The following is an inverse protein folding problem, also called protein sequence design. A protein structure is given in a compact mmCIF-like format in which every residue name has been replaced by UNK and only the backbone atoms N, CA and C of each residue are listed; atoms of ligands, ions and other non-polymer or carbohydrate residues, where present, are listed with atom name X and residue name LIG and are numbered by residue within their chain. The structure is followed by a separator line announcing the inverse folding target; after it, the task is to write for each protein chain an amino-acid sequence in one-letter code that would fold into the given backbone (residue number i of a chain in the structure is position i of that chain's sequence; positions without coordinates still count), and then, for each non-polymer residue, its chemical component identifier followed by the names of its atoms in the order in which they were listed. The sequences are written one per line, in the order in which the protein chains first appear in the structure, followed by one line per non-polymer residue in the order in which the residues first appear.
data_IF_260674799840
#
_entry.id   IF_260674799840
#
_cell.length_a   1.000
_cell.length_b   1.000
_cell.length_c   1.000
_cell.angle_alpha   90.00
_cell.angle_beta   90.00
_cell.angle_gamma   90.00
#
_symmetry.space_group_name_H-M   'P 1'
#
loop_
_entity.id
_entity.type
_entity.pdbx_description
1 polymer ?
#
# COMPACT_ATOMS: atom_id res chain seq x y z
N UNK A 1 -21.56 -34.05 -68.78
CA UNK A 1 -22.13 -33.79 -67.86
C UNK A 1 -21.33 -33.67 -66.65
N UNK A 2 -21.22 -32.56 -66.53
CA UNK A 2 -19.99 -31.88 -65.65
C UNK A 2 -21.09 -31.72 -64.14
N UNK A 3 -20.93 -32.57 -63.06
CA UNK A 3 -21.07 -32.21 -61.72
C UNK A 3 -19.67 -31.94 -60.97
N UNK A 4 -19.80 -30.32 -60.29
CA UNK A 4 -18.89 -29.93 -59.56
C UNK A 4 -19.01 -30.52 -58.28
N UNK A 5 -17.90 -30.79 -57.17
CA UNK A 5 -18.19 -30.95 -55.40
C UNK A 5 -18.41 -29.60 -54.98
N UNK A 6 -19.25 -30.57 -54.07
CA UNK A 6 -20.13 -29.37 -53.09
C UNK A 6 -18.80 -28.99 -51.95
N UNK A 7 -18.42 -27.68 -51.88
CA UNK A 7 -17.77 -27.23 -51.17
C UNK A 7 -17.76 -27.33 -49.15
N UNK A 8 -16.75 -28.03 -48.59
CA UNK A 8 -16.74 -28.27 -47.24
C UNK A 8 -17.39 -26.75 -46.06
N UNK A 9 -18.68 -27.08 -45.73
CA UNK A 9 -18.20 -25.77 -44.12
C UNK A 9 -16.79 -25.32 -43.53
N UNK A 10 -16.26 -24.56 -43.21
CA UNK A 10 -15.26 -24.12 -42.63
C UNK A 10 -15.57 -24.02 -41.11
N UNK A 11 -15.00 -24.49 -40.41
CA UNK A 11 -15.08 -24.80 -39.10
C UNK A 11 -15.43 -23.20 -38.25
N UNK A 12 -16.29 -23.41 -37.32
CA UNK A 12 -17.12 -22.30 -37.00
C UNK A 12 -15.81 -21.44 -35.83
N UNK A 13 -15.86 -19.79 -35.72
CA UNK A 13 -15.45 -18.92 -35.53
C UNK A 13 -14.93 -19.59 -33.87
N UNK A 14 -13.35 -19.32 -33.04
CA UNK A 14 -13.41 -19.00 -31.92
C UNK A 14 -14.21 -18.66 -31.09
N UNK A 15 -14.83 -19.09 -29.95
CA UNK A 15 -15.92 -18.87 -29.42
C UNK A 15 -14.93 -17.74 -28.82
N UNK A 16 -16.09 -16.42 -28.55
CA UNK A 16 -15.16 -15.29 -27.94
C UNK A 16 -15.03 -15.68 -26.49
N UNK A 17 -13.50 -15.46 -26.27
CA UNK A 17 -13.39 -15.58 -24.49
C UNK A 17 -13.75 -14.44 -23.85
N UNK A 18 -15.13 -14.61 -23.43
CA UNK A 18 -15.20 -13.03 -22.75
C UNK A 18 -14.08 -12.77 -21.18
N UNK A 19 -13.41 -11.66 -21.28
CA UNK A 19 -12.65 -11.71 -20.39
C UNK A 19 -13.00 -11.14 -19.09
N UNK A 20 -12.14 -12.50 -17.93
CA UNK A 20 -12.79 -12.53 -16.49
C UNK A 20 -12.85 -11.11 -16.22
N UNK A 21 -13.95 -10.65 -15.76
CA UNK A 21 -13.96 -9.56 -15.03
C UNK A 21 -13.68 -10.21 -13.24
N UNK A 22 -12.42 -9.57 -13.04
CA UNK A 22 -11.77 -10.10 -12.22
C UNK A 22 -12.75 -9.16 -10.91
N UNK A 23 -13.02 -9.79 -9.55
CA UNK A 23 -14.15 -8.95 -8.63
C UNK A 23 -12.33 -7.68 -8.46
N UNK A 24 -13.14 -6.29 -8.42
CA UNK A 24 -12.63 -5.12 -8.03
C UNK A 24 -12.87 -4.61 -6.86
N UNK A 25 -12.28 -3.76 -5.80
CA UNK A 25 -12.70 -3.00 -4.61
C UNK A 25 -12.14 -1.82 -4.75
N UNK A 26 -12.80 -0.72 -4.78
CA UNK A 26 -12.71 1.06 -4.51
C UNK A 26 -12.95 1.10 -3.18
N UNK A 27 -11.31 1.62 -2.70
CA UNK A 27 -11.25 1.99 -0.93
C UNK A 27 -10.62 3.76 -1.09
N UNK A 28 -11.27 4.26 -0.31
CA UNK A 28 -10.65 5.41 0.36
C UNK A 28 -9.76 5.46 1.44
N UNK A 29 -8.22 5.38 1.77
CA UNK A 29 -7.57 6.00 2.39
C UNK A 29 -7.45 7.24 2.67
N UNK A 30 -7.31 7.65 4.42
CA UNK A 30 -6.92 8.85 5.15
C UNK A 30 -6.05 8.23 6.16
N UNK A 31 -4.50 8.91 6.03
CA UNK A 31 -3.87 8.61 7.31
C UNK A 31 -3.45 9.90 7.78
N UNK A 32 -3.41 10.03 9.25
CA UNK A 32 -3.08 11.09 9.68
C UNK A 32 -1.98 10.99 10.95
N UNK A 33 -0.52 11.61 10.41
CA UNK A 33 0.00 11.13 11.57
C UNK A 33 0.65 12.64 12.48
N UNK A 34 0.06 12.94 13.83
CA UNK A 34 0.40 14.18 14.40
C UNK A 34 1.48 13.79 15.76
N UNK A 35 1.88 15.24 15.53
CA UNK A 35 2.93 15.15 17.33
C UNK A 35 2.58 16.38 17.87
N UNK A 36 2.29 16.13 19.11
CA UNK A 36 2.42 17.19 19.88
C UNK A 36 3.41 17.05 21.15
N UNK A 37 4.44 18.34 20.71
CA UNK A 37 5.62 18.41 21.28
C UNK A 37 5.37 19.00 22.87
N UNK A 38 6.05 18.35 23.88
CA UNK A 38 5.94 19.05 25.21
C UNK A 38 6.69 20.67 25.03
N UNK A 39 7.93 20.88 24.07
CA UNK A 39 8.99 21.84 23.88
C UNK A 39 8.51 22.25 22.55
N UNK A 40 9.21 23.19 22.18
CA UNK A 40 9.12 23.79 20.68
C UNK A 40 10.19 22.73 20.22
N UNK A 41 10.09 22.44 18.94
CA UNK A 41 10.88 22.30 18.03
C UNK A 41 11.66 23.43 17.26
N UNK A 42 12.95 22.68 17.00
CA UNK A 42 13.98 24.61 16.29
C UNK A 42 14.38 23.64 14.74
N UNK A 43 14.12 22.57 14.85
CA UNK A 43 14.61 22.07 13.02
C UNK A 43 13.93 20.76 13.08
N UNK A 44 13.73 19.81 12.50
CA UNK A 44 13.12 18.63 11.92
C UNK A 44 13.66 18.31 10.52
N UNK A 45 14.17 17.57 10.37
CA UNK A 45 13.77 16.79 9.29
C UNK A 45 12.94 15.48 9.10
N UNK A 46 11.88 15.21 8.08
CA UNK A 46 10.99 14.39 7.97
C UNK A 46 10.88 13.68 6.86
N UNK A 47 11.12 12.01 6.53
CA UNK A 47 10.78 11.36 5.67
C UNK A 47 9.85 10.70 5.48
N UNK A 48 8.47 10.62 4.15
CA UNK A 48 7.56 9.75 4.40
C UNK A 48 7.12 9.07 3.05
N UNK A 49 6.91 7.58 3.61
CA UNK A 49 6.68 7.14 2.29
C UNK A 49 4.78 6.59 2.23
N UNK A 50 3.97 7.94 2.05
CA UNK A 50 2.80 8.07 2.31
C UNK A 50 1.96 8.37 0.91
N UNK A 51 2.68 7.93 0.04
CA UNK A 51 2.15 8.07 -1.47
C UNK A 51 2.17 6.37 -1.54
N UNK A 52 0.88 6.01 -1.97
CA UNK A 52 0.56 4.60 -2.18
C UNK A 52 1.31 3.99 -3.73
N UNK A 53 1.92 3.02 -3.71
CA UNK A 53 2.35 2.55 -5.09
C UNK A 53 1.33 2.18 -5.88
N UNK A 54 2.01 2.16 -7.25
CA UNK A 54 0.86 1.05 -8.48
C UNK A 54 1.65 0.19 -8.42
N UNK A 55 0.60 -1.17 -8.52
CA UNK A 55 0.70 -2.55 -8.99
C UNK A 55 -0.13 -3.03 -9.86
N UNK A 56 0.47 -4.45 -10.55
CA UNK A 56 -0.73 -5.03 -11.30
C UNK A 56 -1.95 -4.91 -11.35
N UNK A 57 -2.50 -5.05 -10.14
CA UNK A 57 -3.72 -5.26 -9.00
C UNK A 57 -3.75 -4.32 -8.12
N UNK A 58 -3.22 -2.71 -8.22
CA UNK A 58 -3.71 -1.75 -7.40
C UNK A 58 -3.59 -0.89 -8.64
N UNK A 59 -4.52 0.23 -8.68
CA UNK A 59 -4.14 1.38 -9.06
C UNK A 59 -4.90 2.49 -8.31
N UNK A 60 -4.37 4.04 -8.51
CA UNK A 60 -4.35 4.81 -7.42
C UNK A 60 -5.48 6.14 -8.55
N UNK A 61 -6.79 7.03 -8.34
CA UNK A 61 -7.51 7.39 -8.77
C UNK A 61 -6.89 8.30 -8.27
N UNK A 62 -6.52 9.14 -7.11
CA UNK A 62 -6.51 10.30 -6.69
C UNK A 62 -5.57 10.26 -5.53
N UNK A 63 -4.36 11.57 -4.97
CA UNK A 63 -3.78 11.05 -4.06
C UNK A 63 -3.52 12.48 -3.65
N UNK A 64 -3.56 12.72 -1.98
CA UNK A 64 -2.81 14.37 -1.28
C UNK A 64 -2.20 14.47 -0.52
N UNK A 65 -1.48 15.17 -0.20
CA UNK A 65 -0.63 15.09 0.79
C UNK A 65 -0.16 16.67 1.52
N UNK A 66 -1.21 17.24 2.84
CA UNK A 66 -1.01 17.64 3.38
C UNK A 66 -0.25 17.94 4.66
N UNK A 67 0.83 18.74 5.23
CA UNK A 67 1.28 19.30 6.42
C UNK A 67 0.98 20.48 6.57
N UNK A 68 1.13 20.44 8.17
CA UNK A 68 0.92 21.66 9.03
C UNK A 68 1.73 21.70 9.99
N UNK A 69 2.63 22.65 10.22
CA UNK A 69 2.73 23.82 9.75
C UNK A 69 3.42 23.54 8.07
N UNK A 70 3.15 24.60 7.28
CA UNK A 70 3.78 24.04 5.90
C UNK A 70 5.42 23.77 6.28
N UNK A 71 5.94 22.84 5.51
CA UNK A 71 7.19 22.81 5.35
C UNK A 71 7.96 23.88 4.98
N UNK A 72 9.51 23.97 5.18
CA UNK A 72 10.38 25.22 4.31
C UNK A 72 10.57 24.82 2.86
N UNK A 73 9.81 26.05 2.22
CA UNK A 73 10.42 25.44 0.62
C UNK A 73 12.12 25.37 0.68
N UNK A 74 12.07 24.94 -0.08
CA UNK A 74 13.78 24.47 -0.83
C UNK A 74 14.04 25.65 -1.66
N UNK A 75 14.73 26.19 -1.18
CA UNK A 75 15.40 27.50 -2.49
C UNK A 75 16.41 26.93 -2.37
N UNK A 76 16.46 26.24 -3.76
CA UNK A 76 17.80 26.33 -4.61
C UNK A 76 17.83 27.55 -5.14
N UNK A 77 19.17 28.40 -4.28
CA UNK A 77 19.48 29.67 -5.42
C UNK A 77 19.81 28.66 -6.50
N UNK A 78 19.72 29.47 -7.38
CA UNK A 78 19.63 29.15 -8.94
C UNK A 78 21.38 29.70 -9.14
N UNK A 79 21.87 28.44 -9.72
CA UNK A 79 23.40 28.49 -9.68
C UNK A 79 23.54 30.40 -10.45
N UNK A 80 24.07 30.90 -10.04
CA UNK A 80 24.72 32.11 -10.52
C UNK A 80 25.03 32.39 -11.31
N UNK A 81 24.82 32.94 -12.32
CA UNK A 81 24.79 32.84 -13.85
C UNK A 81 26.46 33.50 -13.82
N UNK A 82 27.32 32.73 -13.77
CA UNK A 82 28.54 33.32 -13.74
C UNK A 82 28.96 33.89 -15.24
N UNK A 83 28.77 34.85 -15.12
CA UNK A 83 29.08 36.34 -15.72
C UNK A 83 28.29 37.58 -15.28
N UNK A 84 29.48 37.81 -14.64
CA UNK A 84 30.43 39.15 -14.28
C UNK A 84 31.40 39.25 -14.67
N UNK A 85 31.67 40.39 -15.29
CA UNK A 85 33.07 40.96 -15.96
C UNK A 85 33.85 41.32 -14.50
N UNK A 86 35.23 40.38 -14.73
CA UNK A 86 35.68 40.74 -13.33
C UNK A 86 36.80 42.00 -13.23
N UNK A 87 35.98 42.50 -12.23
CA UNK A 87 36.93 43.98 -11.64
C UNK A 87 37.67 43.37 -10.52
N UNK A 88 39.10 43.63 -10.51
CA UNK A 88 40.04 42.88 -9.96
C UNK A 88 39.84 43.34 -8.59
N UNK A 89 40.70 42.35 -7.61
CA UNK A 89 40.63 42.25 -6.27
C UNK A 89 41.63 43.24 -6.04
N UNK A 90 40.74 43.66 -4.65
CA UNK A 90 41.44 44.50 -3.28
C UNK A 90 42.43 43.54 -2.49
N UNK A 91 43.86 44.17 -2.32
CA UNK A 91 44.41 42.56 -1.58
C UNK A 91 44.35 42.92 -0.06
N UNK A 92 44.14 41.99 0.28
CA UNK A 92 44.24 41.79 1.75
C UNK A 92 43.28 40.47 2.63
N UNK A 93 43.11 39.15 2.22
CA UNK A 93 42.93 38.28 3.58
C UNK A 93 43.17 37.05 3.18
N UNK A 94 44.51 36.18 3.90
CA UNK A 94 44.81 35.26 4.11
C UNK A 94 43.85 33.75 4.20
N UNK A 95 44.29 32.84 3.09
CA UNK A 95 43.91 31.53 3.63
C UNK A 95 43.25 31.22 4.58
N UNK A 96 42.15 29.95 4.23
CA UNK A 96 41.83 28.75 5.13
C UNK A 96 41.59 27.92 4.69
N UNK A 97 41.43 26.39 4.67
CA UNK A 97 41.70 25.11 3.83
C UNK A 97 40.51 24.89 3.44
N UNK A 98 40.23 24.46 2.49
CA UNK A 98 38.95 23.75 1.68
C UNK A 98 39.48 22.58 1.52
N UNK A 99 39.24 21.02 1.67
CA UNK A 99 39.16 20.00 1.57
C UNK A 99 37.79 19.52 1.94
N UNK A 100 36.77 19.33 0.79
CA UNK A 100 35.75 18.83 0.42
C UNK A 100 35.84 17.52 -0.57
N UNK A 101 35.53 16.43 -0.31
CA UNK A 101 36.02 15.20 -0.98
C UNK A 101 34.06 14.57 -1.47
N UNK A 102 33.21 15.38 -1.86
CA UNK A 102 32.30 14.85 -2.61
C UNK A 102 32.49 13.17 -3.44
N UNK A 103 31.97 12.33 -2.95
CA UNK A 103 31.51 11.10 -4.06
C UNK A 103 30.56 11.28 -4.20
N UNK A 104 30.14 11.70 -5.70
CA UNK A 104 28.66 11.96 -6.32
C UNK A 104 28.10 10.46 -6.83
N UNK A 105 27.04 9.71 -6.42
CA UNK A 105 26.48 8.75 -6.82
C UNK A 105 25.60 9.19 -7.90
N UNK A 106 26.34 9.21 -9.03
CA UNK A 106 25.24 9.21 -9.74
C UNK A 106 24.23 7.76 -10.17
N UNK A 107 23.17 7.80 -9.66
CA UNK A 107 22.15 7.13 -10.09
C UNK A 107 21.61 7.11 -11.16
N UNK A 108 22.14 5.94 -12.38
CA UNK A 108 21.46 5.79 -13.82
C UNK A 108 20.29 5.13 -13.72
N UNK A 109 19.34 6.19 -14.46
CA UNK A 109 18.36 6.19 -14.98
C UNK A 109 18.10 4.83 -15.78
N UNK A 110 16.74 3.71 -14.93
CA UNK A 110 16.85 2.77 -15.82
C UNK A 110 15.78 3.01 -16.76
N UNK A 111 16.00 2.18 -18.22
CA UNK A 111 15.31 2.55 -19.53
C UNK A 111 14.17 1.42 -19.04
N UNK A 112 12.85 2.12 -18.49
CA UNK A 112 12.10 1.62 -18.98
C UNK A 112 10.93 2.97 -18.73
N UNK A 113 10.42 3.21 -19.99
CA UNK A 113 9.69 4.57 -20.40
C UNK A 113 8.30 4.90 -19.77
N UNK A 114 8.31 6.22 -19.51
CA UNK A 114 6.67 6.81 -18.85
C UNK A 114 6.90 6.74 -17.34
N UNK A 115 7.16 8.09 -16.48
CA UNK A 115 7.27 8.86 -15.84
C UNK A 115 5.75 9.01 -15.82
N UNK A 116 4.74 8.28 -15.22
CA UNK A 116 3.31 8.45 -15.54
C UNK A 116 2.96 9.78 -14.10
N UNK A 117 3.03 10.85 -14.62
CA UNK A 117 2.91 11.96 -13.60
C UNK A 117 1.25 11.98 -13.38
N UNK A 118 1.25 11.88 -11.75
CA UNK A 118 -0.60 11.64 -11.72
C UNK A 118 -1.21 13.47 -11.83
N UNK A 119 -2.62 13.06 -13.18
CA UNK A 119 -3.21 13.82 -13.10
C UNK A 119 -4.09 14.15 -11.53
N UNK A 120 -3.57 15.63 -10.42
CA UNK A 120 -4.02 15.84 -9.60
C UNK A 120 -3.29 15.69 -8.12
N UNK A 121 -1.82 15.37 -8.34
CA UNK A 121 -1.42 15.26 -7.02
C UNK A 121 -1.48 16.72 -6.78
N UNK A 122 -1.93 16.63 -5.47
CA UNK A 122 -1.86 17.89 -4.57
C UNK A 122 -1.06 18.19 -3.59
N UNK A 123 0.63 18.66 -3.56
CA UNK A 123 1.35 18.45 -2.48
C UNK A 123 1.25 19.70 -2.08
N UNK A 124 1.91 19.65 -0.24
CA UNK A 124 2.20 20.44 0.18
C UNK A 124 3.37 21.50 -0.19
N UNK A 125 3.67 22.93 -0.36
CA UNK A 125 4.69 23.53 -0.73
C UNK A 125 6.07 23.04 -0.01
N UNK A 126 6.79 22.83 -0.38
CA UNK A 126 8.42 22.75 0.32
C UNK A 126 8.85 21.05 0.34
N UNK A 127 7.38 20.13 0.19
CA UNK A 127 7.71 18.83 -0.11
C UNK A 127 8.68 18.11 -1.53
N UNK A 128 9.89 17.91 -1.49
CA UNK A 128 11.09 17.38 -2.48
C UNK A 128 10.40 15.84 -2.50
N UNK A 129 10.02 15.03 -4.08
CA UNK A 129 9.87 13.79 -4.37
C UNK A 129 10.90 13.03 -4.91
N UNK A 130 10.83 11.98 -4.26
CA UNK A 130 11.44 10.93 -5.20
C UNK A 130 11.43 9.45 -5.03
N UNK A 131 11.67 8.41 -5.62
CA UNK A 131 11.88 7.26 -5.50
C UNK A 131 13.27 7.02 -5.13
N UNK A 132 12.68 5.48 -3.93
CA UNK A 132 13.43 4.92 -3.54
C UNK A 132 14.36 3.78 -4.10
N UNK A 133 15.49 2.99 -4.14
CA UNK A 133 16.01 2.03 -4.74
C UNK A 133 14.70 0.86 -4.79
N UNK A 134 13.71 0.79 -4.25
CA UNK A 134 12.80 -0.22 -4.06
C UNK A 134 11.28 0.33 -5.06
N UNK A 135 11.62 1.81 -5.59
CA UNK A 135 10.42 2.47 -6.43
C UNK A 135 9.60 2.77 -5.66
N UNK A 136 9.90 3.27 -4.14
CA UNK A 136 8.60 3.75 -3.18
C UNK A 136 8.92 4.87 -3.20
N UNK A 137 7.58 5.51 -3.20
CA UNK A 137 7.48 6.89 -3.48
C UNK A 137 7.86 7.29 -2.31
N UNK A 138 8.72 8.45 -2.15
CA UNK A 138 9.62 8.66 -0.90
C UNK A 138 9.30 10.65 -0.99
N UNK A 139 8.46 11.04 0.20
CA UNK A 139 8.63 12.45 0.17
C UNK A 139 9.44 13.04 1.56
N UNK A 140 9.90 14.07 1.47
CA UNK A 140 11.35 14.95 1.93
C UNK A 140 10.70 16.21 2.25
N UNK A 141 11.20 16.43 3.62
CA UNK A 141 10.63 17.89 3.92
C UNK A 141 11.23 18.28 5.62
N UNK A 142 11.25 19.26 6.01
CA UNK A 142 12.11 19.90 6.89
C UNK A 142 11.01 21.43 7.64
N UNK A 143 11.29 21.17 8.59
CA UNK A 143 10.79 22.61 9.66
C UNK A 143 12.31 23.51 10.30
N UNK A 144 12.33 24.29 9.63
CA UNK A 144 13.58 25.17 10.57
C UNK A 144 12.57 26.13 11.52
N UNK A 145 11.22 26.32 11.40
CA UNK A 145 10.56 27.21 11.98
C UNK A 145 9.61 26.83 13.25
N UNK A 146 9.76 27.23 14.43
CA UNK A 146 9.70 27.21 15.58
C UNK A 146 8.45 26.27 15.76
N UNK A 147 7.90 25.10 16.13
CA UNK A 147 6.58 24.74 16.41
C UNK A 147 6.17 23.70 17.39
N UNK A 148 4.91 23.78 18.06
CA UNK A 148 4.74 22.96 18.69
C UNK A 148 4.09 21.47 18.56
N UNK A 149 3.96 21.85 17.18
CA UNK A 149 2.41 20.68 16.63
C UNK A 149 3.03 20.57 15.17
N UNK A 150 3.18 19.20 14.72
CA UNK A 150 3.12 18.41 13.47
C UNK A 150 2.26 17.94 13.11
N UNK A 151 1.12 17.93 12.04
CA UNK A 151 0.11 16.99 11.09
C UNK A 151 0.82 16.86 9.99
N UNK A 152 0.83 15.66 9.18
CA UNK A 152 0.90 15.22 8.00
C UNK A 152 -0.44 13.85 7.88
N UNK A 153 -0.81 14.64 6.72
CA UNK A 153 -2.07 13.81 6.20
C UNK A 153 -2.31 13.71 4.96
N UNK A 154 -2.22 12.50 4.51
CA UNK A 154 -2.27 11.70 3.20
C UNK A 154 -3.96 11.04 2.99
N UNK A 155 -4.94 11.47 1.97
CA UNK A 155 -5.66 10.87 1.69
C UNK A 155 -5.50 10.51 -0.02
N UNK A 156 -6.12 9.16 -0.12
CA UNK A 156 -6.24 8.59 -1.56
C UNK A 156 -7.20 8.24 -1.63
N UNK A 157 -7.46 7.39 -2.91
CA UNK A 157 -8.55 6.26 -3.64
C UNK A 157 -7.60 4.89 -4.14
N UNK A 158 -7.44 4.41 -3.70
CA UNK A 158 -7.63 3.05 -4.18
C UNK A 158 -8.51 1.72 -5.16
N UNK A 159 -8.14 1.35 -6.59
CA UNK A 159 -9.14 0.27 -7.05
C UNK A 159 -7.67 -0.50 -7.05
N UNK A 160 -8.24 -1.78 -5.99
CA UNK A 160 -8.09 -3.43 -5.89
C UNK A 160 -8.45 -3.90 -7.08
N UNK A 161 -7.15 -5.01 -7.39
CA UNK A 161 -8.03 -6.12 -8.44
C UNK A 161 -7.51 -7.50 -7.68
N UNK A 162 -8.61 -8.61 -7.70
CA UNK A 162 -7.92 -9.53 -7.29
C UNK A 162 -6.82 -9.77 -7.65
N UNK A 163 -5.38 -10.57 -7.21
CA UNK A 163 -4.66 -11.42 -7.62
C UNK A 163 -4.93 -12.69 -8.58
N UNK A 164 -4.13 -13.36 -9.36
CA UNK A 164 -4.31 -14.56 -9.92
C UNK A 164 -4.03 -15.68 -9.01
N UNK A 165 -5.46 -16.43 -8.90
CA UNK A 165 -5.12 -17.54 -7.84
C UNK A 165 -3.97 -18.60 -7.91
N UNK A 166 -3.41 -18.79 -6.65
CA UNK A 166 -2.51 -19.30 -5.87
C UNK A 166 -2.25 -20.30 -6.62
N UNK A 167 -1.15 -21.53 -7.13
CA UNK A 167 -0.97 -22.40 -7.73
C UNK A 167 -0.16 -23.17 -6.91
N UNK A 168 0.17 -23.59 -5.72
CA UNK A 168 0.94 -24.08 -4.46
C UNK A 168 2.00 -25.06 -5.50
N UNK A 169 1.12 -26.24 -5.53
CA UNK A 169 1.39 -27.43 -5.88
C UNK A 169 2.79 -27.05 -7.48
N UNK A 170 2.19 -26.27 -8.02
CA UNK A 170 3.21 -25.62 -9.42
C UNK A 170 4.15 -24.96 -9.30
N UNK A 171 4.61 -24.53 -7.39
CA UNK A 171 6.07 -24.35 -7.38
C UNK A 171 7.27 -25.42 -6.98
N UNK A 172 8.09 -24.69 -8.00
CA UNK A 172 9.20 -25.67 -7.13
C UNK A 172 9.38 -25.87 -5.29
N UNK A 173 10.45 -27.36 -5.32
CA UNK A 173 10.56 -27.48 -4.32
C UNK A 173 11.55 -26.35 -3.81
N UNK A 174 11.09 -25.94 -2.32
CA UNK A 174 11.76 -24.82 -1.99
C UNK A 174 13.84 -24.90 -2.20
N UNK A 175 14.29 -25.96 -1.29
CA UNK A 175 15.68 -25.97 -1.58
C UNK A 175 16.23 -25.66 -2.92
N UNK A 176 15.62 -26.31 -4.09
CA UNK A 176 15.66 -25.51 -5.64
C UNK A 176 15.79 -24.05 -5.62
N UNK A 177 14.88 -23.49 -5.34
CA UNK A 177 14.79 -21.79 -5.27
C UNK A 177 15.91 -21.40 -4.58
N UNK A 178 16.25 -22.24 -3.35
CA UNK A 178 17.20 -21.36 -2.78
C UNK A 178 18.68 -21.90 -3.18
N UNK A 179 18.74 -22.46 -3.63
CA UNK A 179 19.78 -23.12 -4.58
C UNK A 179 20.41 -21.87 -5.26
N UNK A 180 19.26 -21.49 -6.40
CA UNK A 180 18.97 -20.32 -7.45
C UNK A 180 19.43 -19.32 -6.63
N UNK A 181 18.54 -18.53 -5.80
CA UNK A 181 19.10 -17.47 -4.74
C UNK A 181 20.61 -17.65 -4.12
N UNK A 182 21.52 -18.42 -3.86
CA UNK A 182 22.60 -18.56 -3.61
C UNK A 182 23.79 -17.64 -4.39
N UNK A 183 24.71 -17.17 -5.00
CA UNK A 183 25.48 -15.95 -5.14
C UNK A 183 26.16 -17.16 -6.34
N UNK A 184 26.05 -17.53 -7.16
CA UNK A 184 26.68 -18.19 -8.30
C UNK A 184 27.84 -17.08 -9.30
N UNK A 185 29.16 -16.79 -9.68
CA UNK A 185 29.77 -16.28 -10.72
C UNK A 185 29.06 -16.36 -11.87
N UNK A 186 29.08 -15.29 -12.23
CA UNK A 186 28.51 -14.67 -13.82
C UNK A 186 27.23 -14.83 -13.63
N UNK A 187 26.30 -15.18 -12.76
CA UNK A 187 25.09 -15.32 -12.52
C UNK A 187 24.06 -13.67 -13.08
N UNK A 188 23.49 -13.83 -14.09
CA UNK A 188 22.53 -12.43 -13.93
C UNK A 188 21.81 -12.00 -12.78
N UNK A 189 21.70 -10.34 -12.40
CA UNK A 189 21.60 -9.88 -11.60
C UNK A 189 20.12 -10.56 -11.27
N UNK A 190 19.10 -11.14 -9.86
CA UNK A 190 17.85 -11.28 -9.81
C UNK A 190 17.86 -9.90 -8.43
N UNK A 191 17.02 -9.27 -8.94
CA UNK A 191 16.17 -8.61 -7.91
C UNK A 191 15.76 -9.41 -7.02
N UNK A 192 15.42 -10.45 -6.45
CA UNK A 192 15.15 -11.13 -5.27
C UNK A 192 15.91 -11.54 -4.63
N UNK A 193 17.37 -11.34 -5.13
CA UNK A 193 18.59 -11.59 -4.30
C UNK A 193 18.21 -10.13 -3.06
N UNK A 194 18.56 -9.55 -3.37
CA UNK A 194 18.14 -8.47 -2.55
C UNK A 194 17.41 -8.94 -1.25
N UNK A 195 16.84 -9.85 -1.48
CA UNK A 195 15.28 -9.72 -0.42
C UNK A 195 15.88 -11.26 0.64
N UNK A 196 16.39 -11.81 0.03
CA UNK A 196 17.18 -13.23 0.63
C UNK A 196 18.46 -12.58 2.08
N UNK A 197 18.77 -11.53 1.87
CA UNK A 197 20.11 -10.99 2.93
C UNK A 197 19.39 -10.71 3.73
N UNK A 198 20.22 -10.58 4.76
CA UNK A 198 19.57 -10.09 6.33
C UNK A 198 19.33 -8.57 6.22
N UNK A 199 18.84 -8.11 7.28
CA UNK A 199 18.22 -6.74 7.41
C UNK A 199 18.26 -6.66 8.98
N UNK A 200 18.15 -5.16 9.39
CA UNK A 200 18.18 -4.90 10.92
C UNK A 200 16.92 -5.18 11.40
N UNK A 201 15.42 -5.69 11.47
CA UNK A 201 14.67 -6.24 12.05
C UNK A 201 14.32 -7.80 11.23
N UNK A 202 15.13 -8.03 10.26
CA UNK A 202 14.83 -9.68 9.90
C UNK A 202 15.78 -10.03 9.64
N UNK A 203 16.97 -10.37 11.13
CA UNK A 203 18.14 -11.11 10.56
C UNK A 203 17.95 -12.71 9.96
N UNK A 204 18.97 -13.43 9.89
CA UNK A 204 19.07 -14.37 9.50
C UNK A 204 19.63 -15.05 11.28
N UNK A 205 18.90 -15.97 11.69
CA UNK A 205 18.70 -16.80 12.86
C UNK A 205 18.68 -18.10 13.41
N UNK A 206 19.47 -19.19 13.66
CA UNK A 206 18.92 -19.87 13.58
C UNK A 206 17.63 -20.89 14.73
N UNK A 207 17.00 -19.58 15.48
CA UNK A 207 15.51 -19.76 16.03
C UNK A 207 14.87 -19.78 14.99
N UNK A 208 14.83 -19.05 13.79
CA UNK A 208 14.05 -18.49 12.58
C UNK A 208 14.22 -19.72 11.76
N UNK A 209 15.25 -20.17 11.70
CA UNK A 209 15.92 -21.20 10.46
C UNK A 209 14.90 -22.52 10.89
N UNK A 210 15.04 -22.44 12.46
CA UNK A 210 14.60 -23.88 12.77
C UNK A 210 12.63 -23.76 12.56
N UNK A 211 12.64 -22.40 13.24
CA UNK A 211 10.87 -22.81 13.21
C UNK A 211 10.40 -22.57 11.25
N UNK A 212 11.43 -22.13 10.46
CA UNK A 212 10.96 -22.32 9.27
C UNK A 212 11.22 -23.87 9.05
N UNK A 213 12.05 -24.63 9.22
CA UNK A 213 12.31 -26.03 9.02
C UNK A 213 11.09 -26.46 9.22
N UNK A 214 10.26 -26.49 10.63
CA UNK A 214 9.05 -27.21 10.76
C UNK A 214 8.09 -27.48 9.37
N UNK A 215 7.97 -26.63 8.83
CA UNK A 215 6.80 -26.74 7.35
C UNK A 215 7.42 -26.67 6.37
N UNK A 216 9.21 -26.34 6.02
CA UNK A 216 9.85 -26.62 4.56
C UNK A 216 10.69 -28.06 4.94
N UNK A 217 9.63 -29.26 4.97
CA UNK A 217 10.57 -30.10 4.93
C UNK A 217 10.72 -30.87 3.63
N UNK A 218 11.51 -31.98 3.09
CA UNK A 218 12.23 -32.01 1.83
C UNK A 218 11.61 -32.41 0.68
N UNK A 219 11.27 -31.63 -0.50
CA UNK A 219 10.80 -31.27 -1.53
C UNK A 219 9.51 -30.63 -1.39
N UNK A 220 9.40 -30.22 -0.26
CA UNK A 220 8.00 -29.20 -0.20
C UNK A 220 7.87 -27.87 -1.29
N UNK A 221 6.70 -28.12 -1.88
CA UNK A 221 6.67 -26.71 -2.70
C UNK A 221 7.05 -26.01 -2.17
N UNK A 222 8.01 -24.68 -2.27
CA UNK A 222 7.55 -23.16 -2.09
C UNK A 222 6.77 -22.55 -1.43
N UNK A 223 5.53 -22.14 -2.45
CA UNK A 223 4.29 -21.83 -1.45
C UNK A 223 3.77 -22.29 -0.85
N UNK A 224 3.34 -23.96 -1.24
CA UNK A 224 2.96 -24.77 -0.06
C UNK A 224 3.57 -24.70 1.55
N UNK A 225 4.63 -24.29 1.35
CA UNK A 225 5.61 -24.41 2.76
C UNK A 225 5.69 -22.49 3.28
N UNK A 226 5.36 -22.03 2.40
CA UNK A 226 5.03 -20.73 3.05
C UNK A 226 3.76 -20.13 3.40
N UNK A 227 2.50 -20.75 2.76
CA UNK A 227 1.33 -20.91 3.47
C UNK A 227 1.23 -21.40 5.08
N UNK A 228 2.14 -22.63 4.55
CA UNK A 228 2.30 -23.33 6.00
C UNK A 228 2.89 -22.49 7.10
N UNK A 229 4.04 -21.92 6.68
CA UNK A 229 4.57 -20.89 7.69
C UNK A 229 4.03 -19.84 8.34
N UNK A 230 2.75 -18.87 7.19
CA UNK A 230 2.36 -18.23 7.55
C UNK A 230 1.10 -18.33 8.76
N UNK A 231 0.40 -19.50 8.61
CA UNK A 231 -0.42 -20.49 9.42
C UNK A 231 0.38 -21.00 10.66
N UNK A 232 2.05 -21.05 10.82
CA UNK A 232 2.42 -21.47 11.84
C UNK A 232 2.23 -20.30 12.49
N UNK A 233 3.10 -19.07 11.95
CA UNK A 233 3.51 -17.97 12.64
C UNK A 233 1.77 -17.35 13.48
N UNK A 234 0.65 -17.38 12.72
CA UNK A 234 -0.15 -16.89 13.23
C UNK A 234 -0.78 -17.74 14.48
N UNK A 235 -0.80 -19.01 14.22
CA UNK A 235 -1.41 -19.86 15.56
C UNK A 235 -0.18 -19.79 16.50
N UNK A 236 1.27 -19.37 16.98
CA UNK A 236 2.08 -19.35 18.09
C UNK A 236 2.32 -18.06 18.48
N UNK A 237 1.28 -16.95 17.69
CA UNK A 237 1.83 -15.87 18.24
C UNK A 237 0.70 -14.88 18.76
N UNK A 238 0.40 -14.15 19.84
CA UNK A 238 -0.73 -13.67 19.94
C UNK A 238 -0.55 -12.06 19.53
N UNK A 239 -1.71 -11.60 19.34
CA UNK A 239 -1.66 -10.12 18.69
C UNK A 239 -1.98 -9.21 19.69
N UNK A 240 -0.84 -8.61 20.33
CA UNK A 240 -0.54 -7.42 21.78
C UNK A 240 0.21 -6.31 21.08
N UNK A 241 -0.55 -5.04 21.45
CA UNK A 241 -0.22 -3.73 20.77
C UNK A 241 0.70 -3.48 22.32
N UNK A 242 0.75 -3.91 23.09
CA UNK A 242 1.80 -3.54 24.45
C UNK A 242 3.16 -3.91 24.38
N UNK A 243 2.79 -5.20 23.19
CA UNK A 243 4.32 -6.52 23.79
C UNK A 243 5.46 -6.04 23.76
N UNK A 244 5.39 -5.20 22.50
CA UNK A 244 6.76 -4.99 21.17
C UNK A 244 6.91 -3.52 21.04
N UNK A 245 8.12 -2.64 20.46
CA UNK A 245 8.31 -1.60 20.40
C UNK A 245 8.54 -1.90 18.67
N UNK A 246 8.59 -0.74 18.32
CA UNK A 246 8.82 -0.36 16.81
C UNK A 246 10.47 -0.53 16.31
N UNK A 247 10.91 -1.11 17.64
CA UNK A 247 12.35 -1.47 17.40
C UNK A 247 12.75 -3.22 17.76
N UNK A 248 11.94 -3.73 17.86
CA UNK A 248 11.62 -5.04 18.00
C UNK A 248 12.23 -5.86 17.45
N UNK A 249 13.17 -7.08 17.13
CA UNK A 249 13.52 -7.70 16.20
C UNK A 249 12.84 -9.32 16.05
N UNK A 250 13.42 -9.54 15.01
CA UNK A 250 12.62 -11.06 14.60
C UNK A 250 12.88 -12.30 15.94
N UNK A 251 13.80 -12.24 16.15
CA UNK A 251 14.48 -13.38 17.07
C UNK A 251 13.93 -12.94 18.24
N UNK A 252 13.37 -11.83 19.00
CA UNK A 252 13.34 -11.53 20.18
C UNK A 252 11.94 -11.60 20.18
N UNK A 253 10.97 -11.30 19.03
CA UNK A 253 9.63 -11.31 18.75
C UNK A 253 9.25 -12.60 18.95
N UNK A 254 10.13 -13.34 18.10
CA UNK A 254 9.90 -15.17 17.85
C UNK A 254 9.95 -15.75 19.69
N UNK A 255 10.85 -15.32 20.44
CA UNK A 255 11.11 -15.55 21.80
C UNK A 255 9.90 -15.34 22.78
N UNK A 256 9.46 -13.96 22.56
CA UNK A 256 8.19 -13.74 23.34
C UNK A 256 6.94 -14.20 23.26
N UNK A 257 6.33 -14.91 21.62
CA UNK A 257 5.22 -15.15 20.94
C UNK A 257 4.10 -14.03 20.72
N UNK A 258 4.47 -12.89 21.26
CA UNK A 258 3.52 -11.80 21.28
C UNK A 258 3.84 -10.57 20.18
N UNK A 259 2.70 -9.90 20.08
CA UNK A 259 3.43 -8.82 19.64
C UNK A 259 2.64 -7.81 18.09
N UNK A 260 2.62 -7.30 17.07
CA UNK A 260 1.55 -6.26 16.17
C UNK A 260 2.07 -7.40 15.16
N UNK A 261 1.44 -6.60 13.81
CA UNK A 261 1.69 -7.05 12.28
C UNK A 261 3.13 -6.94 11.87
N UNK A 262 3.85 -5.90 12.24
CA UNK A 262 5.35 -5.85 12.36
C UNK A 262 6.24 -6.84 12.60
N UNK A 263 5.95 -7.33 13.72
CA UNK A 263 6.52 -8.80 14.44
C UNK A 263 6.25 -9.97 13.81
N UNK A 264 4.84 -10.33 13.44
CA UNK A 264 5.12 -11.70 12.74
C UNK A 264 5.03 -11.70 10.92
N UNK A 265 5.30 -10.22 10.74
CA UNK A 265 5.89 -9.79 9.27
C UNK A 265 7.09 -10.27 9.29
N UNK A 266 8.07 -10.08 10.23
CA UNK A 266 9.29 -9.89 10.42
C UNK A 266 9.90 -10.83 10.75
N UNK A 267 8.99 -11.95 11.91
CA UNK A 267 9.39 -13.37 11.81
C UNK A 267 8.97 -14.46 10.88
N UNK A 268 8.02 -13.88 10.09
CA UNK A 268 8.10 -15.02 8.75
C UNK A 268 9.23 -14.50 7.47
N UNK A 269 9.59 -13.34 7.55
CA UNK A 269 10.61 -12.85 6.41
C UNK A 269 12.12 -13.20 7.20
N UNK A 270 12.36 -13.57 7.92
CA UNK A 270 13.56 -14.13 9.00
C UNK A 270 13.76 -15.66 8.97
N UNK A 271 12.80 -16.15 8.90
CA UNK A 271 12.38 -17.57 8.71
C UNK A 271 12.76 -17.64 7.11
N UNK A 272 12.34 -17.18 6.60
CA UNK A 272 12.00 -17.43 5.37
C UNK A 272 13.84 -17.34 4.36
N UNK A 273 14.21 -16.23 5.10
CA UNK A 273 15.74 -15.55 4.69
C UNK A 273 17.01 -16.54 5.42
N UNK A 274 16.52 -17.29 6.45
CA UNK A 274 16.82 -18.21 7.25
C UNK A 274 16.82 -19.30 6.50
N UNK A 275 16.38 -19.99 5.16
CA UNK A 275 16.22 -20.83 4.38
C UNK A 275 16.84 -20.22 3.38
N UNK A 276 17.78 -19.43 2.70
CA UNK A 276 18.13 -18.75 1.61
C UNK A 276 17.01 -18.33 1.17
N UNK A 277 15.57 -17.87 1.56
CA UNK A 277 14.40 -17.48 0.27
C UNK A 277 14.32 -16.29 0.43
N UNK A 278 13.52 -15.83 -0.70
CA UNK A 278 13.65 -14.08 -0.98
C UNK A 278 12.26 -13.72 -0.41
N UNK A 279 12.23 -12.87 0.66
CA UNK A 279 11.12 -12.30 1.59
C UNK A 279 11.16 -10.80 1.94
N UNK A 280 10.04 -9.89 1.03
CA UNK A 280 10.06 -8.57 1.43
C UNK A 280 8.97 -8.22 2.07
N UNK A 281 8.97 -7.00 3.05
CA UNK A 281 8.41 -6.58 4.00
C UNK A 281 7.40 -5.72 3.12
N UNK A 282 6.12 -5.55 3.60
CA UNK A 282 5.08 -4.67 2.83
C UNK A 282 4.08 -3.89 3.75
N UNK A 283 4.31 -2.35 3.41
CA UNK A 283 4.34 -1.63 4.93
C UNK A 283 2.19 -1.40 3.75
N UNK A 284 1.32 -0.57 4.88
CA UNK A 284 -0.39 -0.77 3.96
C UNK A 284 -0.89 -0.31 4.96
N UNK A 285 -2.38 -0.56 4.53
CA UNK A 285 -3.14 -0.90 5.17
C UNK A 285 -4.17 -1.75 4.74
N UNK A 286 -4.96 -2.15 5.54
CA UNK A 286 -6.13 -2.94 5.71
C UNK A 286 -7.42 -2.33 6.01
N UNK A 287 -8.41 -2.69 5.54
CA UNK A 287 -9.96 -3.30 5.24
C UNK A 287 -10.13 -3.79 6.33
N UNK A 288 -10.63 -3.18 7.53
CA UNK A 288 -10.62 -3.61 8.76
C UNK A 288 -12.21 -4.34 8.68
N UNK A 289 -12.78 -5.54 8.73
CA UNK A 289 -14.56 -5.94 9.26
C UNK A 289 -14.36 -6.33 10.83
N UNK A 290 -15.14 -5.14 11.54
CA UNK A 290 -14.92 -5.64 12.92
C UNK A 290 -16.41 -6.65 13.00
N UNK A 291 -16.55 -7.18 14.21
CA UNK A 291 -18.07 -7.60 14.52
C UNK A 291 -18.85 -7.65 14.63
N UNK A 292 -20.04 -7.93 14.66
CA UNK A 292 -21.17 -7.25 14.19
C UNK A 292 -21.67 -6.55 15.39
N UNK A 293 -21.88 -5.02 15.64
CA UNK A 293 -22.34 -4.24 17.01
C UNK A 293 -20.57 -3.76 17.14
N UNK A 294 -19.37 -3.48 16.69
CA UNK A 294 -18.39 -3.09 17.02
C UNK A 294 -18.33 -2.24 16.05
N UNK A 295 -17.84 -0.74 16.27
CA UNK A 295 -17.02 0.14 15.01
C UNK A 295 -15.98 -0.61 14.61
N UNK A 296 -16.01 0.33 13.14
CA UNK A 296 -14.51 -0.20 12.54
C UNK A 296 -13.14 0.42 13.01
N UNK A 297 -12.42 -0.56 13.22
CA UNK A 297 -11.14 -0.32 13.68
C UNK A 297 -10.90 1.12 13.10
N UNK A 298 -10.85 2.28 13.26
CA UNK A 298 -10.25 3.81 13.40
C UNK A 298 -8.76 3.94 13.63
N UNK A 299 -7.69 4.54 13.47
CA UNK A 299 -6.54 4.55 14.43
C UNK A 299 -5.32 3.94 13.49
N UNK A 300 -4.42 3.39 14.48
CA UNK A 300 -3.15 3.03 14.08
C UNK A 300 -3.21 1.64 13.81
N UNK A 301 -4.19 0.99 14.50
CA UNK A 301 -4.90 -0.60 13.94
C UNK A 301 -4.97 -0.63 12.27
N UNK A 302 -5.19 0.07 11.93
CA UNK A 302 -5.80 -0.02 10.21
C UNK A 302 -4.35 0.17 9.23
N UNK A 303 -3.42 0.99 10.21
CA UNK A 303 -1.82 0.32 9.32
C UNK A 303 -1.68 -0.89 9.56
N UNK A 304 -1.31 -1.61 8.51
CA UNK A 304 -0.91 -3.12 8.54
C UNK A 304 0.82 -3.18 7.77
N UNK A 305 1.12 -4.75 8.32
CA UNK A 305 2.18 -5.08 7.66
C UNK A 305 2.78 -6.89 7.36
N UNK A 306 2.52 -6.96 6.31
CA UNK A 306 2.68 -8.44 5.36
C UNK A 306 4.02 -8.71 4.77
N UNK A 307 3.95 -9.77 4.60
CA UNK A 307 4.77 -10.17 3.72
C UNK A 307 4.62 -10.48 2.28
N UNK A 308 5.61 -10.25 1.42
CA UNK A 308 6.22 -10.88 0.01
C UNK A 308 6.93 -11.72 -0.16
N UNK A 309 6.35 -13.20 -0.94
CA UNK A 309 7.48 -14.19 -1.02
C UNK A 309 7.89 -13.90 -2.47
N UNK A 310 9.39 -14.39 -2.62
CA UNK A 310 9.55 -14.41 -4.29
C UNK A 310 9.28 -15.79 -4.82
N UNK A 311 8.79 -16.59 -5.51
CA UNK A 311 8.33 -17.52 -6.13
C UNK A 311 8.74 -17.31 -7.99
N UNK A 312 9.74 -18.37 -8.21
CA UNK A 312 10.52 -18.08 -10.04
C UNK A 312 8.80 -18.64 -11.35
N UNK A 313 7.94 -19.14 -10.46
CA UNK A 313 6.53 -19.71 -11.34
C UNK A 313 5.36 -18.38 -11.09
N UNK A 314 5.48 -17.84 -9.67
CA UNK A 314 4.67 -16.97 -9.48
C UNK A 314 5.32 -15.64 -9.38
N UNK A 315 6.03 -14.46 -9.69
CA UNK A 315 7.02 -14.13 -8.83
C UNK A 315 6.53 -13.58 -7.92
N UNK A 316 5.96 -12.05 -6.79
CA UNK A 316 5.73 -11.97 -5.59
C UNK A 316 4.47 -12.25 -5.01
N UNK A 317 4.42 -13.09 -4.24
CA UNK A 317 3.04 -13.76 -3.81
C UNK A 317 2.89 -13.13 -2.01
N UNK A 318 2.18 -12.67 -1.98
CA UNK A 318 1.80 -11.55 -0.57
C UNK A 318 0.91 -12.49 0.50
N UNK A 319 1.60 -12.65 1.45
CA UNK A 319 1.00 -13.34 2.72
C UNK A 319 0.96 -12.46 4.07
N UNK A 320 -0.53 -12.54 4.75
CA UNK A 320 -0.71 -12.02 5.87
C UNK A 320 -0.13 -13.02 6.85
N UNK A 321 0.72 -12.98 7.94
CA UNK A 321 0.97 -14.04 8.74
C UNK A 321 -0.25 -13.49 9.97
N UNK A 322 -0.74 -12.12 10.42
CA UNK A 322 -1.43 -11.48 11.11
C UNK A 322 -2.71 -12.32 11.00
N UNK A 323 -3.08 -12.25 9.64
CA UNK A 323 -4.65 -12.89 9.92
C UNK A 323 -4.66 -13.88 8.95
N UNK A 324 -3.78 -14.66 8.62
CA UNK A 324 -3.44 -16.04 8.11
C UNK A 324 -4.15 -16.36 6.99
N UNK A 325 -4.15 -15.59 6.20
CA UNK A 325 -4.52 -14.91 4.75
C UNK A 325 -3.69 -14.71 3.64
N UNK A 326 -3.90 -14.89 2.44
CA UNK A 326 -2.94 -14.17 1.19
C UNK A 326 -4.13 -12.61 1.29
N UNK A 327 -2.79 -11.76 0.95
CA UNK A 327 -3.51 -10.54 0.80
C UNK A 327 -3.95 -10.08 -0.40
N UNK A 328 -5.92 -9.71 -0.46
CA UNK A 328 -6.08 -9.83 -1.72
C UNK A 328 -6.90 -7.92 -1.74
N UNK A 329 -8.08 -8.07 -1.78
CA UNK A 329 -8.72 -7.11 -1.69
C UNK A 329 -8.93 -6.03 -0.86
N UNK A 330 -8.98 -6.71 -0.23
CA UNK A 330 -8.78 -5.57 1.75
C UNK A 330 -6.89 -5.19 2.04
N UNK A 331 -6.01 -5.25 1.29
CA UNK A 331 -5.08 -4.91 1.59
C UNK A 331 -4.43 -4.08 0.80
N UNK A 332 -4.53 -2.37 1.20
CA UNK A 332 -3.93 -1.64 0.24
C UNK A 332 -2.42 -1.44 0.30
N UNK A 333 -1.70 -1.21 -0.82
CA UNK A 333 0.35 -1.58 -1.11
C UNK A 333 0.94 -0.11 -0.74
N UNK A 334 1.47 0.20 -0.13
CA UNK A 334 1.83 1.91 0.21
C UNK A 334 3.24 1.67 0.09
N UNK A 335 4.13 0.64 0.61
CA UNK A 335 5.84 0.52 0.21
C UNK A 335 6.18 -0.65 0.60
N UNK A 336 7.28 -1.50 -0.01
CA UNK A 336 8.06 -2.18 0.16
C UNK A 336 9.36 -2.14 0.47
N UNK A 337 10.47 -3.02 1.30
CA UNK A 337 11.87 -2.87 1.35
C UNK A 337 11.90 -4.14 2.32
N UNK A 338 13.38 -4.13 2.71
CA UNK A 338 13.84 -5.47 3.21
C UNK A 338 12.80 -5.87 4.48
N UNK A 339 12.94 -4.65 5.13
CA UNK A 339 12.49 -4.63 6.53
C UNK A 339 11.65 -3.29 6.73
N UNK A 340 11.32 -2.86 7.93
CA UNK A 340 10.20 -1.85 8.18
C UNK A 340 10.89 -0.39 8.39
N UNK A 341 12.56 -0.69 8.77
CA UNK A 341 13.64 0.78 8.57
C UNK A 341 13.31 1.59 7.22
N UNK A 342 13.28 0.27 5.63
CA UNK A 342 13.20 1.10 4.62
C UNK A 342 11.85 1.56 4.42
N UNK A 343 10.79 1.32 4.38
CA UNK A 343 9.98 1.74 4.21
C UNK A 343 8.70 2.28 5.57
N UNK A 344 9.37 2.97 6.69
CA UNK A 344 8.63 3.48 7.85
C UNK A 344 7.45 4.38 7.16
N UNK A 345 5.94 4.53 7.64
CA UNK A 345 5.25 5.65 7.18
C UNK A 345 5.39 7.12 6.93
N UNK A 346 6.20 7.19 8.60
CA UNK A 346 7.13 8.82 8.96
C UNK A 346 7.80 8.54 9.56
N UNK A 347 9.28 8.98 9.25
CA UNK A 347 10.10 8.98 10.23
C UNK A 347 11.15 10.23 10.05
N UNK A 348 11.93 10.36 11.02
CA UNK A 348 12.61 11.89 10.82
C UNK A 348 14.00 12.12 12.06
N UNK A 349 14.24 12.92 12.09
CA UNK A 349 14.94 13.70 13.36
C UNK A 349 14.58 14.92 13.13
N UNK A 350 14.35 15.12 14.75
CA UNK A 350 13.69 16.38 15.36
C UNK A 350 14.65 16.83 16.20
N UNK A 351 15.16 17.86 16.49
CA UNK A 351 15.88 18.75 17.76
C UNK A 351 14.69 20.15 18.25
N UNK A 352 14.67 19.17 19.35
CA UNK A 352 13.99 20.01 20.09
C UNK A 352 12.82 19.16 20.50
N UNK A 353 11.82 19.97 21.16
CA UNK A 353 10.28 19.47 21.16
C UNK A 353 9.98 17.51 21.81
N UNK A 354 10.66 17.47 22.64
CA UNK A 354 10.52 16.28 24.10
C UNK A 354 9.03 16.20 23.83
N UNK A 355 8.49 14.74 23.93
CA UNK A 355 7.15 14.59 24.28
C UNK A 355 6.58 13.19 23.71
N UNK A 356 5.34 12.58 23.58
CA UNK A 356 4.86 11.49 24.04
C UNK A 356 4.94 11.06 22.53
N UNK A 357 5.13 9.73 22.05
CA UNK A 357 5.05 8.89 20.56
C UNK A 357 4.16 9.71 19.76
N UNK A 358 4.10 9.49 18.54
CA UNK A 358 3.26 10.39 17.42
C UNK A 358 1.94 9.64 17.69
N UNK A 359 1.08 10.56 17.11
CA UNK A 359 -0.50 9.70 17.33
C UNK A 359 -0.65 9.63 15.76
N UNK A 360 -1.13 8.25 15.39
CA UNK A 360 -1.52 7.84 14.33
C UNK A 360 -2.43 7.41 13.84
N UNK A 361 -3.49 7.89 13.14
CA UNK A 361 -5.02 7.73 12.86
C UNK A 361 -4.99 7.06 11.27
N UNK A 362 -5.50 5.83 10.68
CA UNK A 362 -5.56 5.48 9.52
C UNK A 362 -7.22 4.97 9.87
N UNK A 363 -8.09 5.40 8.48
CA UNK A 363 -9.43 4.92 8.36
C UNK A 363 -9.12 4.59 6.48
N UNK A 364 -9.40 3.29 6.69
CA UNK A 364 -10.10 2.49 5.40
C UNK A 364 -11.42 2.57 5.08
N UNK A 365 -11.87 3.09 4.11
CA UNK A 365 -13.36 2.96 3.65
C UNK A 365 -13.84 2.14 2.38
N UNK A 366 -15.00 1.10 2.27
CA UNK A 366 -14.94 1.01 0.73
C UNK A 366 -15.61 2.10 -0.15
N UNK A 367 -15.92 2.65 -0.66
CA UNK A 367 -16.18 3.15 -1.85
C UNK A 367 -17.14 2.61 -2.49
N UNK A 368 -18.66 2.40 -2.51
CA UNK A 368 -19.82 2.03 -3.24
C UNK A 368 -19.96 2.98 -4.61
N UNK A 369 -19.34 2.43 -5.82
CA UNK A 369 -19.46 2.58 -7.29
C UNK A 369 -20.74 3.73 -7.12
N UNK A 370 -21.42 4.24 -7.39
CA UNK A 370 -22.86 4.48 -8.09
C UNK A 370 -22.56 3.51 -8.90
N UNK A 371 -24.17 2.37 -9.52
CA UNK A 371 -24.12 1.56 -10.23
C UNK A 371 -25.06 2.65 -11.40
N UNK A 372 -23.97 2.98 -12.69
CA UNK A 372 -24.88 3.03 -13.83
C UNK A 372 -23.29 2.77 -15.01
N UNK A 373 -24.02 2.20 -15.86
CA UNK A 373 -25.16 1.83 -16.64
C UNK A 373 -25.21 0.60 -17.44
N UNK A 374 -26.03 0.07 -16.70
CA UNK A 374 -27.15 -1.06 -17.40
C UNK A 374 -27.98 -0.60 -18.04
N UNK A 375 -27.59 0.32 -18.40
CA UNK A 375 -28.84 0.88 -19.61
C UNK A 375 -28.77 0.84 -21.03
N UNK A 376 -29.17 -0.68 -21.19
CA UNK A 376 -29.79 -1.06 -22.22
C UNK A 376 -29.45 -0.18 -23.61
N UNK A 377 -28.56 -0.37 -24.73
CA UNK A 377 -28.29 -0.10 -26.43
C UNK A 377 -29.88 -0.89 -26.49
N UNK A 378 -30.98 0.00 -26.22
CA UNK A 378 -32.17 -0.77 -27.17
C UNK A 378 -31.66 0.39 -28.21
N UNK A 379 -31.43 -0.31 -29.61
CA UNK A 379 -31.39 -0.02 -30.76
C UNK A 379 -32.42 1.05 -31.37
N UNK A 380 -32.33 1.95 -31.59
CA UNK A 380 -33.01 2.92 -32.40
C UNK A 380 -33.02 2.31 -33.82
N UNK A 381 -34.11 1.55 -34.01
CA UNK A 381 -34.76 1.78 -35.00
C UNK A 381 -36.07 2.25 -35.31
N UNK A 382 -35.97 3.77 -36.09
CA UNK A 382 -36.57 4.49 -36.61
C UNK A 382 -37.54 3.71 -37.88
N UNK A 383 -38.99 3.54 -37.76
CA UNK A 383 -39.60 3.00 -39.13
C UNK A 383 -41.10 3.84 -38.56
N UNK A 384 -41.26 4.85 -39.75
CA UNK A 384 -42.41 5.64 -40.17
C UNK A 384 -43.45 4.89 -39.77
N UNK A 385 -44.78 6.15 -39.47
CA UNK A 385 -45.85 5.48 -39.49
C UNK A 385 -46.49 5.27 -40.86
N UNK A 386 -47.96 4.59 -40.69
CA UNK A 386 -48.79 6.05 -40.51
C UNK A 386 -50.37 5.58 -39.87
N UNK A 387 -51.02 6.94 -39.38
CA UNK A 387 -51.99 7.01 -38.55
C UNK A 387 -53.42 5.78 -38.82
N UNK A 388 -54.13 5.61 -38.00
CA UNK A 388 -55.36 6.08 -38.12
C UNK A 388 -56.64 6.26 -36.74
N UNK A 389 -57.40 6.96 -37.31
CA UNK A 389 -58.23 7.46 -35.94
C UNK A 389 -59.50 7.21 -35.00
N UNK A 390 -59.69 7.46 -33.66
CA UNK A 390 -60.84 7.63 -33.73
C UNK A 390 -61.20 8.09 -31.94
N UNK A 391 -62.17 9.42 -31.44
CA UNK A 391 -62.95 8.94 -30.79
C UNK A 391 -62.60 9.52 -29.29
N UNK A 392 -63.13 10.30 -28.65
CA UNK A 392 -63.56 10.54 -27.08
C UNK A 392 -64.56 9.83 -26.30
N UNK A 393 -64.41 9.72 -25.34
CA UNK A 393 -65.60 10.53 -24.19
C UNK A 393 -65.63 10.70 -22.63
N UNK A 394 -66.08 11.26 -22.17
CA UNK A 394 -66.40 11.76 -20.77
C UNK A 394 -65.53 11.25 -19.57
N UNK A 395 -65.24 12.05 -18.73
CA UNK A 395 -65.86 13.02 -17.36
C UNK A 395 -65.94 11.73 -16.18
N UNK A 396 -65.80 12.41 -14.86
CA UNK A 396 -66.28 13.68 -13.65
C UNK A 396 -65.56 13.12 -13.15
N UNK A 397 -65.77 14.11 -12.33
CA UNK A 397 -65.88 14.87 -10.80
C UNK A 397 -65.25 13.76 -9.38
N UNK A 398 -63.73 14.47 -8.47
CA UNK A 398 -64.31 15.29 -7.56
C UNK A 398 -64.15 14.33 -6.37
N UNK A 399 -63.91 14.24 -5.19
CA UNK A 399 -63.89 15.01 -4.10
C UNK A 399 -62.86 14.54 -2.77
N UNK A 400 -62.80 15.87 -2.24
CA UNK A 400 -61.93 15.65 -0.95
C UNK A 400 -62.28 14.88 0.28
N UNK A 401 -61.70 14.87 1.20
CA UNK A 401 -61.64 14.92 2.65
C UNK A 401 -60.60 14.39 3.17
N UNK A 402 -59.69 15.33 4.13
CA UNK A 402 -59.17 14.73 5.37
C UNK A 402 -60.37 15.33 6.20
N UNK A 403 -60.23 15.30 7.73
CA UNK A 403 -59.51 15.69 8.70
C UNK A 403 -59.30 14.94 10.23
N UNK A 404 -58.20 14.79 10.86
CA UNK A 404 -58.42 15.24 11.72
C UNK A 404 -58.70 14.16 13.18
N UNK A 405 -57.88 13.69 14.31
CA UNK A 405 -57.11 14.92 15.22
C UNK A 405 -56.93 14.22 16.75
N UNK A 406 -55.97 14.31 17.67
CA UNK A 406 -56.06 14.36 18.92
C UNK A 406 -55.54 12.37 19.52
N UNK A 407 -54.61 12.49 19.98
CA UNK A 407 -54.02 12.86 21.64
C UNK A 407 -54.27 11.82 22.48
N UNK A 408 -53.63 11.42 23.34
CA UNK A 408 -53.16 11.81 24.77
C UNK A 408 -52.54 10.83 25.44
N UNK A 409 -51.60 11.56 26.18
CA UNK A 409 -50.60 11.12 26.73
C UNK A 409 -50.90 10.05 28.13
N UNK A 410 -49.67 9.50 28.63
CA UNK A 410 -49.50 9.72 29.82
C UNK A 410 -47.87 8.48 30.32
N UNK A 411 -46.95 9.42 30.65
CA UNK A 411 -45.97 9.05 31.36
C UNK A 411 -45.43 9.67 32.41
N UNK A 412 -45.59 8.91 33.67
CA UNK A 412 -45.36 9.57 34.98
C UNK A 412 -44.32 7.93 35.44
N UNK A 413 -43.27 8.36 36.17
CA UNK A 413 -42.74 8.14 37.60
C UNK A 413 -42.17 7.12 37.77
N UNK A 414 -40.95 6.52 38.13
CA UNK A 414 -40.67 6.84 39.34
C UNK A 414 -40.01 5.42 39.94
N UNK A 415 -38.87 4.97 40.30
CA UNK A 415 -38.10 4.54 41.23
C UNK A 415 -37.82 2.87 41.37
N UNK A 416 -36.44 2.58 41.75
CA UNK A 416 -35.62 1.06 42.45
C UNK A 416 -35.88 0.10 41.77
N UNK A 417 -34.85 -0.67 41.80
CA UNK A 417 -34.11 -1.31 42.16
C UNK A 417 -32.91 -2.18 41.38
#
# INVERSE_FOLDING_TARGET
MSAEPREGALPSTPEAVHPIQRPVRVLRVQHETRYDYDGPVELAHHMAHLRPRMTPWQRIRDWSLRINPWPDAVVWDAPTPLDLPLTEPLPGAETAAQADSDVAVSVRSHPDGALRSYPGADMAPGVQQSQDPWGNWRAVFSHSRVHRRLTVRACFTAELLAPPPMRLKASPPWEQVARRLRYQPGQPFDEALEFVLPSTYAPRDAALARLGAEVFLPGTPLLAGAVALMHLVYRRFEYHTTATSVATRAPEALAQRRGVCQDFAHVMIGALRSLGLAARYVSGYLLTQPPPGQPRLVGADASHAWVQVWCPVHGWVALDPTNAVPAGLDHVTLAWGRDYADVAPLRGVIRGGGGPEPRVSVTVEPLTEPEEAGRSIEARSDAVEPAEATAADTADAEADAEPADAADAADATGSAA
#
